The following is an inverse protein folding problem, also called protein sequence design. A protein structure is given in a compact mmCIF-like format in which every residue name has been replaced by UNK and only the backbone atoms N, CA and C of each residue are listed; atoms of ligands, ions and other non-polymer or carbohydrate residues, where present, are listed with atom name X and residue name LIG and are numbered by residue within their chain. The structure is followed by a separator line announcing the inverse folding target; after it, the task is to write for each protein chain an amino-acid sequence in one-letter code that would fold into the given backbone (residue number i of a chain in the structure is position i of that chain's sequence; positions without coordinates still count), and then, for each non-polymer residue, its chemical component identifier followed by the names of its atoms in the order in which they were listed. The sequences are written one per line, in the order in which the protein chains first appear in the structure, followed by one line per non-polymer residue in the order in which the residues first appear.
data_IF_104585195504
#
_entry.id   IF_104585195504
#
_cell.length_a   1.000
_cell.length_b   1.000
_cell.length_c   1.000
_cell.angle_alpha   90.00
_cell.angle_beta   90.00
_cell.angle_gamma   90.00
#
_symmetry.space_group_name_H-M   'P 1'
#
loop_
_entity.id
_entity.type
_entity.pdbx_description
1 polymer ?
#
# COMPACT_ATOMS: atom_id res chain seq x y z
N UNK A 1 -30.86 -2.10 -45.37
CA UNK A 1 -29.71 -2.70 -44.71
C UNK A 1 -29.91 -2.63 -43.20
N UNK A 2 -30.44 -3.10 -42.25
CA UNK A 2 -30.64 -2.84 -40.94
C UNK A 2 -29.15 -3.26 -40.39
N UNK A 3 -28.12 -1.64 -39.77
CA UNK A 3 -27.62 -1.25 -39.12
C UNK A 3 -27.67 -1.93 -37.85
N UNK A 4 -26.79 -3.14 -37.43
CA UNK A 4 -26.86 -4.16 -36.39
C UNK A 4 -26.00 -3.16 -35.32
N UNK A 5 -26.43 -1.47 -34.13
CA UNK A 5 -25.28 -1.48 -33.47
C UNK A 5 -25.42 -2.25 -32.59
N UNK A 6 -24.25 -2.49 -32.28
CA UNK A 6 -23.96 -3.45 -30.78
C UNK A 6 -23.53 -2.24 -29.70
N UNK A 7 -24.10 -2.35 -28.83
CA UNK A 7 -24.29 -1.07 -27.71
C UNK A 7 -22.71 -1.65 -27.15
N UNK A 8 -21.46 -1.21 -27.64
CA UNK A 8 -20.11 -1.45 -26.67
C UNK A 8 -20.62 -0.35 -25.43
N UNK A 9 -21.23 -0.94 -24.51
CA UNK A 9 -20.99 -0.36 -23.33
C UNK A 9 -19.68 0.25 -23.35
N UNK A 10 -19.83 1.80 -23.09
CA UNK A 10 -18.25 2.15 -23.05
C UNK A 10 -17.96 2.21 -21.45
N UNK A 11 -17.00 0.86 -21.16
CA UNK A 11 -16.35 0.85 -20.16
C UNK A 11 -15.74 2.33 -20.25
N UNK A 12 -16.76 2.67 -19.14
CA UNK A 12 -16.07 4.34 -18.37
C UNK A 12 -14.71 3.95 -17.93
N UNK A 13 -13.66 4.98 -17.97
CA UNK A 13 -12.54 5.23 -17.35
C UNK A 13 -12.93 4.69 -15.87
N UNK A 14 -13.53 5.49 -15.21
CA UNK A 14 -14.61 5.32 -14.32
C UNK A 14 -14.28 3.62 -13.07
N UNK A 15 -14.78 2.67 -14.74
CA UNK A 15 -14.92 1.37 -14.22
C UNK A 15 -14.09 0.79 -13.93
N UNK A 16 -12.51 1.21 -14.48
CA UNK A 16 -11.04 0.83 -14.20
C UNK A 16 -10.30 1.05 -13.11
N UNK A 17 -10.50 2.31 -12.56
CA UNK A 17 -10.41 3.09 -11.51
C UNK A 17 -11.29 2.98 -10.57
N UNK A 18 -11.51 1.95 -9.89
CA UNK A 18 -12.46 1.53 -8.74
C UNK A 18 -11.48 1.46 -7.65
N UNK A 19 -12.10 2.31 -6.48
CA UNK A 19 -11.72 1.85 -5.29
C UNK A 19 -11.66 0.57 -4.83
N UNK A 20 -12.28 -0.04 -5.17
CA UNK A 20 -12.92 -1.78 -4.53
C UNK A 20 -11.52 -2.26 -5.48
N UNK A 21 -11.38 -2.30 -6.55
CA UNK A 21 -10.76 -2.64 -7.37
C UNK A 21 -8.73 -2.82 -6.48
N UNK A 22 -8.48 -1.20 -6.26
CA UNK A 22 -7.62 -0.80 -6.06
C UNK A 22 -7.41 -1.54 -4.45
N UNK A 23 -8.67 -2.20 -3.34
CA UNK A 23 -8.25 -2.70 -2.51
C UNK A 23 -8.47 -4.52 -2.60
N UNK A 24 -8.94 -4.65 -3.61
CA UNK A 24 -8.61 -5.89 -4.16
C UNK A 24 -7.65 -6.51 -4.67
N UNK A 25 -6.91 -5.74 -4.98
CA UNK A 25 -5.38 -6.07 -5.49
C UNK A 25 -4.42 -5.78 -4.13
N UNK A 26 -4.32 -4.91 -3.13
CA UNK A 26 -3.56 -4.95 -2.31
C UNK A 26 -4.03 -5.89 -1.36
N UNK A 27 -5.27 -6.50 -1.66
CA UNK A 27 -5.46 -8.22 -0.72
C UNK A 27 -4.69 -9.38 -1.44
N UNK A 28 -5.05 -9.30 -3.13
CA UNK A 28 -3.81 -9.85 -3.61
C UNK A 28 -2.58 -9.83 -3.79
N UNK A 29 -2.09 -8.43 -4.05
CA UNK A 29 -0.50 -8.64 -3.56
C UNK A 29 -0.28 -9.44 -2.18
N UNK A 30 -0.78 -8.82 -1.21
CA UNK A 30 -0.57 -10.04 0.25
C UNK A 30 -0.63 -11.10 0.61
N UNK A 31 -1.59 -11.94 -0.49
CA UNK A 31 -1.98 -13.36 -1.06
C UNK A 31 -0.85 -14.05 -1.84
N UNK A 32 -0.22 -13.13 -2.49
CA UNK A 32 1.12 -13.37 -3.73
C UNK A 32 2.21 -13.39 -2.82
N UNK A 33 2.75 -12.23 -1.42
CA UNK A 33 3.38 -12.32 -0.58
C UNK A 33 3.56 -14.05 0.23
N UNK A 34 2.09 -13.99 0.97
CA UNK A 34 2.47 -15.60 1.66
C UNK A 34 2.44 -16.47 0.49
N UNK A 35 2.06 -16.71 -0.67
CA UNK A 35 2.41 -17.62 -1.90
C UNK A 35 3.66 -17.91 -2.05
N UNK A 36 4.70 -16.50 -2.18
CA UNK A 36 5.54 -16.58 -2.38
C UNK A 36 6.61 -17.06 -1.17
N UNK A 37 6.55 -16.70 -0.14
CA UNK A 37 6.51 -17.47 1.20
C UNK A 37 6.91 -18.71 1.37
N UNK A 38 5.81 -19.22 1.19
CA UNK A 38 5.71 -20.59 1.39
C UNK A 38 5.67 -21.43 0.32
N UNK A 39 6.46 -21.21 -0.76
CA UNK A 39 6.79 -21.97 -2.40
C UNK A 39 8.05 -21.88 -2.48
N UNK A 40 8.88 -20.48 -1.91
CA UNK A 40 10.05 -20.16 -1.72
C UNK A 40 10.67 -19.42 -3.32
N UNK A 41 9.54 -19.20 -4.21
CA UNK A 41 9.00 -19.10 -5.86
C UNK A 41 9.60 -17.07 -5.65
N UNK A 42 10.56 -16.60 -5.94
CA UNK A 42 11.13 -15.44 -5.65
C UNK A 42 10.31 -14.70 -6.82
N UNK A 43 10.06 -15.14 -8.41
CA UNK A 43 8.96 -14.47 -9.18
C UNK A 43 7.53 -14.15 -8.38
N UNK A 44 7.46 -14.39 -7.18
CA UNK A 44 5.99 -14.39 -6.93
C UNK A 44 6.37 -13.21 -5.74
N UNK A 45 7.44 -13.06 -5.54
CA UNK A 45 7.85 -11.43 -4.45
C UNK A 45 7.75 -10.42 -5.36
N UNK A 46 8.24 -10.58 -6.71
CA UNK A 46 8.40 -9.98 -8.01
C UNK A 46 6.42 -8.99 -8.16
N UNK A 47 6.02 -10.01 -8.35
CA UNK A 47 4.52 -10.06 -8.83
C UNK A 47 3.70 -9.56 -7.85
N UNK A 48 4.00 -9.65 -6.62
CA UNK A 48 3.53 -9.32 -5.33
C UNK A 48 3.75 -7.58 -5.38
N UNK A 49 5.02 -7.19 -5.47
CA UNK A 49 5.48 -5.94 -5.55
C UNK A 49 4.87 -5.01 -6.45
N UNK A 50 5.00 -5.82 -7.77
CA UNK A 50 4.47 -5.31 -8.57
C UNK A 50 2.54 -5.26 -8.64
N UNK A 51 2.03 -5.77 -8.41
CA UNK A 51 0.81 -6.06 -8.18
C UNK A 51 0.09 -4.44 -7.04
N UNK A 52 0.91 -4.60 -5.80
CA UNK A 52 0.99 -3.76 -4.97
C UNK A 52 1.01 -2.28 -5.22
N UNK A 53 2.28 -1.87 -6.26
CA UNK A 53 2.11 -0.28 -7.19
C UNK A 53 1.15 -0.19 -7.86
N UNK A 54 0.62 -1.26 -8.63
CA UNK A 54 -0.75 -1.08 -9.56
C UNK A 54 -1.93 -1.10 -8.66
N UNK A 55 -2.19 -1.33 -7.95
CA UNK A 55 -2.74 -0.94 -6.51
C UNK A 55 -3.30 -0.12 -6.03
N UNK A 56 -2.18 0.63 -5.67
CA UNK A 56 -1.44 2.07 -4.84
C UNK A 56 -1.93 2.91 -6.19
N UNK A 57 -1.26 2.52 -7.65
CA UNK A 57 -1.62 3.73 -8.33
C UNK A 57 -2.92 4.20 -8.53
N UNK A 58 -3.83 2.82 -8.57
CA UNK A 58 -5.36 2.63 -8.57
C UNK A 58 -5.95 3.67 -7.90
N UNK A 59 -5.38 3.58 -6.61
CA UNK A 59 -6.44 4.12 -5.30
C UNK A 59 -5.75 5.69 -5.68
N UNK A 60 -5.15 5.74 -5.57
CA UNK A 60 -4.26 7.13 -5.74
C UNK A 60 -4.98 7.85 -6.73
N UNK A 61 -4.80 7.51 -8.26
CA UNK A 61 -5.90 8.12 -9.19
C UNK A 61 -7.60 8.04 -9.03
N UNK A 62 -8.05 7.50 -7.85
CA UNK A 62 -9.61 7.34 -7.98
C UNK A 62 -9.55 8.39 -7.25
N UNK A 63 -8.05 8.67 -5.36
CA UNK A 63 -8.51 9.86 -5.14
C UNK A 63 -8.48 11.23 -5.77
N UNK A 64 -7.72 11.44 -7.25
CA UNK A 64 -7.35 12.44 -7.75
C UNK A 64 -8.83 12.81 -8.08
N UNK A 65 -9.00 11.68 -9.04
CA UNK A 65 -10.84 11.83 -9.60
C UNK A 65 -11.53 12.45 -8.69
N UNK A 66 -12.24 11.83 -7.81
CA UNK A 66 -12.85 12.30 -6.39
C UNK A 66 -12.57 13.84 -5.89
N UNK A 67 -11.29 14.23 -5.80
CA UNK A 67 -10.99 15.31 -5.62
C UNK A 67 -11.03 16.85 -6.55
N UNK A 68 -11.00 16.09 -7.58
CA UNK A 68 -11.23 17.35 -9.26
C UNK A 68 -12.49 17.28 -9.45
N UNK A 69 -13.84 16.31 -9.41
CA UNK A 69 -15.13 15.99 -8.87
C UNK A 69 -15.58 17.18 -8.19
N UNK A 70 -15.08 17.25 -7.03
CA UNK A 70 -16.07 17.54 -6.21
C UNK A 70 -15.81 19.36 -5.60
N UNK A 71 -14.26 19.49 -5.79
CA UNK A 71 -13.83 21.10 -6.08
C UNK A 71 -13.53 21.53 -6.76
N UNK A 72 -14.77 22.92 -7.59
CA UNK A 72 -14.55 23.90 -8.49
C UNK A 72 -13.11 24.82 -8.75
N UNK A 73 -12.16 24.26 -7.99
CA UNK A 73 -10.59 24.40 -8.60
C UNK A 73 -9.39 23.32 -8.95
N UNK A 74 -9.52 23.44 -10.23
CA UNK A 74 -8.89 22.45 -10.78
C UNK A 74 -7.18 22.23 -9.86
N UNK A 75 -6.67 23.39 -9.67
CA UNK A 75 -5.42 23.65 -9.23
C UNK A 75 -5.03 23.69 -7.35
N UNK A 76 -6.65 23.48 -6.48
CA UNK A 76 -6.36 23.61 -5.91
C UNK A 76 -6.48 21.24 -5.52
N UNK A 77 -7.12 20.63 -6.00
CA UNK A 77 -7.53 19.17 -6.08
C UNK A 77 -5.46 19.26 -6.71
N UNK A 78 -5.07 19.45 -7.37
CA UNK A 78 -4.36 18.73 -7.85
C UNK A 78 -2.88 19.41 -6.57
N UNK A 79 -3.02 20.31 -6.16
CA UNK A 79 -2.04 20.81 -4.97
C UNK A 79 -2.30 19.90 -3.31
N UNK A 80 -3.97 19.80 -3.39
CA UNK A 80 -4.13 18.74 -2.52
C UNK A 80 -3.94 17.38 -3.06
N UNK A 81 -4.05 16.88 -3.93
CA UNK A 81 -3.65 15.23 -3.91
C UNK A 81 -2.05 14.87 -4.16
N UNK A 82 -1.44 16.35 -4.42
CA UNK A 82 0.43 16.01 -4.27
C UNK A 82 0.63 15.88 -3.13
N UNK A 83 -0.10 16.72 -1.89
CA UNK A 83 0.70 16.97 -0.62
C UNK A 83 0.88 15.50 0.29
N UNK A 84 -0.37 14.86 -0.49
CA UNK A 84 -0.69 13.74 -0.05
C UNK A 84 0.62 12.75 0.46
N UNK A 85 1.02 12.35 -0.93
CA UNK A 85 2.28 11.33 -1.57
C UNK A 85 3.71 12.33 -0.73
N UNK A 86 4.01 13.70 -0.58
CA UNK A 86 4.99 14.30 -0.41
C UNK A 86 5.15 14.64 1.07
N UNK A 87 3.98 14.77 1.94
CA UNK A 87 4.07 14.34 3.10
C UNK A 87 4.47 13.21 3.73
N UNK A 88 3.79 12.20 3.22
CA UNK A 88 3.53 11.21 3.85
C UNK A 88 5.34 9.91 3.48
N UNK A 89 6.07 10.26 2.15
CA UNK A 89 7.14 9.90 2.01
C UNK A 89 7.95 10.79 2.71
N UNK A 90 7.54 12.50 2.69
CA UNK A 90 8.91 13.09 3.64
C UNK A 90 9.12 12.72 4.55
N UNK A 91 7.99 12.39 5.47
CA UNK A 91 8.46 11.87 7.03
C UNK A 91 8.60 10.58 7.00
N UNK A 92 8.54 9.76 5.96
CA UNK A 92 9.21 8.35 6.20
C UNK A 92 10.48 7.89 5.67
N UNK A 93 11.24 8.81 5.05
CA UNK A 93 12.54 9.13 4.19
C UNK A 93 13.43 8.45 5.39
N UNK A 94 13.66 8.23 6.39
CA UNK A 94 14.52 7.72 7.58
C UNK A 94 14.03 6.54 8.06
N UNK A 95 14.30 5.23 7.57
CA UNK A 95 14.03 4.14 7.35
C UNK A 95 14.81 3.93 9.33
N UNK A 96 13.95 3.12 9.86
CA UNK A 96 14.34 2.95 11.23
C UNK A 96 15.00 1.32 11.14
N UNK A 97 16.14 1.11 11.25
CA UNK A 97 16.97 -0.06 11.26
C UNK A 97 16.79 -0.86 12.22
N UNK A 98 16.08 -2.09 12.62
CA UNK A 98 15.93 -3.13 13.47
C UNK A 98 16.87 -4.02 13.66
N UNK A 99 17.88 -3.81 12.92
CA UNK A 99 19.09 -5.29 12.25
C UNK A 99 18.95 -5.69 13.32
N UNK A 100 19.76 -5.60 14.66
CA UNK A 100 19.52 -6.22 15.57
C UNK A 100 19.15 -5.53 17.44
N UNK A 101 17.62 -5.05 17.46
CA UNK A 101 17.47 -4.46 18.94
C UNK A 101 15.71 -4.20 19.33
N UNK A 102 14.90 -4.72 18.57
CA UNK A 102 13.49 -4.59 19.53
C UNK A 102 12.66 -5.98 18.73
N UNK A 103 12.08 -6.63 19.85
CA UNK A 103 11.45 -7.88 19.85
C UNK A 103 10.77 -8.16 18.72
N UNK A 104 9.92 -8.34 18.50
CA UNK A 104 8.41 -9.29 17.30
C UNK A 104 9.23 -8.28 15.57
N UNK A 105 9.46 -7.11 15.71
CA UNK A 105 10.20 -6.61 14.30
C UNK A 105 11.10 -7.18 13.98
N UNK A 106 12.13 -7.45 14.67
CA UNK A 106 13.00 -8.06 14.48
C UNK A 106 12.88 -9.73 13.73
N UNK A 107 11.65 -10.32 14.22
CA UNK A 107 11.86 -11.78 14.15
C UNK A 107 10.70 -11.94 13.00
N UNK A 108 10.25 -10.74 12.31
CA UNK A 108 9.35 -10.69 11.29
C UNK A 108 10.31 -10.75 9.82
N UNK A 109 11.60 -9.49 10.40
CA UNK A 109 12.60 -9.65 9.20
C UNK A 109 13.41 -10.70 8.97
N UNK A 110 13.77 -11.35 9.88
CA UNK A 110 15.08 -12.49 10.05
C UNK A 110 14.05 -13.65 9.01
N UNK A 111 12.72 -13.70 9.42
CA UNK A 111 11.58 -15.17 9.22
C UNK A 111 11.32 -14.34 7.28
N UNK A 112 11.31 -13.27 7.01
CA UNK A 112 11.24 -13.24 5.61
C UNK A 112 12.75 -13.03 5.07
N UNK A 113 14.04 -12.91 5.57
CA UNK A 113 15.72 -13.14 4.99
C UNK A 113 15.65 -14.55 4.95
N UNK A 114 15.30 -15.03 5.87
CA UNK A 114 15.72 -16.97 6.03
C UNK A 114 14.44 -17.57 5.45
N UNK A 115 13.63 -17.23 4.27
CA UNK A 115 13.01 -17.86 3.40
C UNK A 115 13.23 -17.74 2.24
N UNK A 116 13.98 -16.68 2.06
CA UNK A 116 14.36 -16.02 1.02
C UNK A 116 15.58 -17.29 1.09
N UNK A 117 16.61 -16.93 2.08
CA UNK A 117 18.20 -17.33 2.02
C UNK A 117 17.81 -18.91 2.05
N UNK A 118 17.31 -19.57 2.81
CA UNK A 118 17.64 -20.59 3.20
C UNK A 118 16.27 -21.59 3.46
N UNK A 119 15.52 -21.36 2.49
CA UNK A 119 13.68 -21.88 2.35
C UNK A 119 13.17 -22.45 3.74
N UNK A 120 13.27 -21.52 4.54
CA UNK A 120 13.16 -21.76 6.03
C UNK A 120 12.20 -20.38 6.33
N UNK A 121 11.08 -20.96 7.44
CA UNK A 121 10.04 -20.15 7.89
C UNK A 121 10.64 -20.82 9.41
N UNK A 122 11.39 -19.71 10.13
CA UNK A 122 11.59 -19.39 11.45
C UNK A 122 10.97 -18.68 12.70
N UNK A 123 9.94 -18.34 11.86
CA UNK A 123 8.52 -17.32 12.62
C UNK A 123 8.26 -17.84 13.86
N UNK A 124 7.94 -17.03 14.58
CA UNK A 124 6.69 -17.29 15.97
C UNK A 124 5.68 -16.31 15.57
N UNK A 125 5.16 -16.11 14.79
CA UNK A 125 4.31 -14.86 14.68
C UNK A 125 3.17 -15.29 13.09
N UNK A 126 2.42 -14.64 13.18
CA UNK A 126 1.79 -14.67 12.02
C UNK A 126 2.48 -14.37 10.46
N UNK A 127 2.44 -15.37 9.76
CA UNK A 127 3.29 -15.36 8.28
C UNK A 127 3.44 -13.97 7.21
N UNK A 128 2.39 -13.31 7.58
CA UNK A 128 1.93 -11.93 6.72
C UNK A 128 3.08 -11.13 6.83
N UNK A 129 3.26 -10.62 8.33
CA UNK A 129 4.65 -9.82 8.22
C UNK A 129 6.18 -10.42 7.85
N UNK A 130 6.30 -11.14 7.76
CA UNK A 130 7.64 -12.11 6.97
C UNK A 130 7.37 -12.48 5.80
N UNK A 131 6.36 -12.71 5.36
CA UNK A 131 6.03 -12.55 3.91
C UNK A 131 6.22 -11.01 3.08
N UNK A 132 5.98 -10.26 3.99
CA UNK A 132 5.91 -8.49 2.86
C UNK A 132 7.34 -8.23 3.62
N UNK A 133 8.26 -8.91 4.65
CA UNK A 133 10.00 -8.47 4.75
C UNK A 133 10.57 -9.31 3.45
N UNK A 134 9.98 -10.58 3.47
CA UNK A 134 10.24 -11.61 2.42
C UNK A 134 10.29 -10.77 0.66
N UNK A 135 9.48 -10.28 0.45
CA UNK A 135 8.80 -9.21 -0.86
C UNK A 135 10.58 -8.36 -0.71
N UNK A 136 10.12 -7.32 0.42
CA UNK A 136 11.30 -6.48 0.76
C UNK A 136 12.63 -6.60 0.35
N UNK A 137 12.83 -7.51 0.83
CA UNK A 137 14.48 -8.05 0.86
C UNK A 137 14.70 -8.97 -0.55
N UNK A 138 13.64 -9.44 -1.31
CA UNK A 138 13.56 -9.59 -2.76
C UNK A 138 14.12 -8.70 -3.47
N UNK A 139 13.71 -7.66 -3.44
CA UNK A 139 13.11 -6.20 -4.51
C UNK A 139 14.19 -5.25 -3.94
N UNK A 140 14.40 -4.92 -2.80
CA UNK A 140 15.33 -3.66 -2.85
C UNK A 140 16.75 -4.53 -1.42
N UNK A 141 16.27 -5.47 -1.41
CA UNK A 141 17.73 -5.90 -0.70
C UNK A 141 17.70 -5.90 0.79
N UNK A 142 18.82 -6.52 1.51
CA UNK A 142 18.65 -6.43 2.82
C UNK A 142 18.81 -5.07 3.79
N UNK A 143 19.77 -4.26 3.33
CA UNK A 143 19.49 -2.51 4.08
C UNK A 143 18.08 -2.17 3.56
N UNK A 144 17.26 -2.30 2.73
CA UNK A 144 15.70 -1.53 2.54
C UNK A 144 14.78 -2.19 2.29
N UNK A 145 14.52 -3.73 2.64
CA UNK A 145 13.74 -4.23 2.45
C UNK A 145 12.51 -4.07 3.51
N UNK A 146 12.52 -3.12 4.52
CA UNK A 146 11.57 -2.12 5.29
C UNK A 146 10.87 -1.02 4.70
N UNK A 147 11.49 -0.88 3.41
CA UNK A 147 10.82 0.07 2.55
C UNK A 147 9.28 -0.63 1.86
N UNK A 148 9.44 -1.94 1.96
CA UNK A 148 8.25 -2.59 1.76
C UNK A 148 6.97 -2.07 2.55
N UNK A 149 6.75 -1.63 3.47
CA UNK A 149 6.48 -1.74 4.70
C UNK A 149 5.63 0.24 4.64
N UNK A 150 6.40 0.72 4.01
CA UNK A 150 6.61 2.13 3.84
C UNK A 150 5.75 2.03 2.70
N UNK A 151 5.37 1.46 1.65
CA UNK A 151 5.00 1.37 0.35
C UNK A 151 3.88 0.65 0.40
N UNK A 152 3.63 -0.39 0.95
CA UNK A 152 2.16 -0.60 1.44
C UNK A 152 1.23 0.09 2.22
N UNK A 153 1.38 0.62 3.48
CA UNK A 153 0.93 1.27 4.37
C UNK A 153 0.98 2.68 3.85
N UNK A 154 1.12 3.27 2.60
CA UNK A 154 0.91 4.21 1.37
C UNK A 154 -0.90 4.41 1.32
N UNK A 155 -1.34 2.77 1.26
CA UNK A 155 -2.73 2.85 1.06
C UNK A 155 -3.89 3.16 1.92
N UNK A 156 -3.42 3.03 3.56
CA UNK A 156 -4.13 3.11 4.62
C UNK A 156 -4.59 5.03 4.08
N UNK A 157 -3.51 6.13 4.35
CA UNK A 157 -4.20 6.90 3.58
C UNK A 157 -5.44 7.27 2.90
N UNK A 158 -5.16 6.91 1.48
CA UNK A 158 -6.09 6.75 0.48
C UNK A 158 -7.12 6.00 0.72
N UNK A 159 -7.41 4.89 0.68
CA UNK A 159 -8.36 3.92 1.64
C UNK A 159 -9.23 4.60 2.42
N UNK A 160 -8.70 5.78 4.07
CA UNK A 160 -9.05 5.93 4.38
C UNK A 160 -9.48 7.41 4.01
N UNK A 161 -9.34 8.40 3.00
CA UNK A 161 -9.51 9.28 2.52
C UNK A 161 -10.93 8.98 1.64
N UNK A 162 -10.95 7.97 0.70
CA UNK A 162 -12.63 7.06 -0.33
C UNK A 162 -13.44 6.96 1.35
N UNK A 163 -12.84 5.89 2.31
CA UNK A 163 -14.10 5.87 3.53
C UNK A 163 -14.51 6.97 3.53
N UNK A 164 -14.18 8.18 4.32
CA UNK A 164 -14.81 9.45 4.66
C UNK A 164 -15.48 10.10 3.68
N UNK A 165 -15.04 10.09 2.56
CA UNK A 165 -16.04 10.38 1.21
C UNK A 165 -16.61 9.89 0.85
N UNK A 166 -16.96 8.05 1.30
CA UNK A 166 -18.25 7.32 0.76
C UNK A 166 -18.84 7.45 2.62
N UNK A 167 -18.71 7.47 3.37
CA UNK A 167 -19.72 8.35 4.51
C UNK A 167 -20.06 9.69 4.41
N UNK A 168 -19.92 10.08 3.59
CA UNK A 168 -20.44 11.34 3.00
C UNK A 168 -19.64 13.06 3.81
N UNK A 169 -18.52 12.70 4.24
CA UNK A 169 -17.81 13.80 4.78
C UNK A 169 -17.20 14.63 3.47
N UNK A 170 -16.93 15.78 4.01
CA UNK A 170 -16.13 17.04 2.81
C UNK A 170 -15.53 16.64 2.11
N UNK A 171 -14.66 17.14 1.02
CA UNK A 171 -13.58 17.22 0.41
C UNK A 171 -12.56 17.50 1.82
N UNK A 172 -12.30 18.63 2.34
CA UNK A 172 -11.74 19.25 2.97
C UNK A 172 -11.49 17.88 4.39
N UNK A 173 -12.73 17.71 4.78
CA UNK A 173 -12.43 16.75 5.89
C UNK A 173 -11.88 15.47 5.92
N UNK A 174 -12.13 15.07 4.46
CA UNK A 174 -11.47 13.74 3.99
C UNK A 174 -9.97 14.06 3.71
N UNK A 175 -9.52 14.91 3.08
CA UNK A 175 -7.98 15.68 3.20
C UNK A 175 -7.10 15.80 4.51
N UNK A 176 -8.06 16.35 5.36
CA UNK A 176 -7.44 16.51 6.92
C UNK A 176 -7.45 15.32 7.30
N UNK A 177 -8.25 14.38 7.11
CA UNK A 177 -8.25 12.98 8.14
C UNK A 177 -6.92 12.11 7.66
N UNK A 178 -6.90 12.25 6.36
CA UNK A 178 -5.48 11.33 5.87
C UNK A 178 -4.65 11.98 6.19
N UNK A 179 -4.32 13.59 5.79
CA UNK A 179 -2.89 13.82 6.01
C UNK A 179 -2.78 13.74 8.38
N UNK A 180 -3.77 13.62 9.19
CA UNK A 180 -3.60 13.52 10.27
C UNK A 180 -3.15 12.78 10.56
N UNK A 181 -3.91 11.78 9.81
CA UNK A 181 -3.08 9.88 9.87
C UNK A 181 -2.02 9.86 9.73
N UNK A 182 -1.72 10.30 8.08
CA UNK A 182 -0.10 10.54 7.83
C UNK A 182 1.17 11.19 8.82
N UNK A 183 0.57 11.88 9.94
CA UNK A 183 1.60 12.83 10.39
C UNK A 183 1.51 12.15 12.00
N UNK A 184 1.04 11.14 12.15
CA UNK A 184 1.06 10.28 13.78
C UNK A 184 2.01 9.85 13.80
N UNK A 185 2.67 10.27 15.04
CA UNK A 185 3.85 9.79 15.36
C UNK A 185 4.07 8.02 14.94
N UNK A 186 3.09 7.58 15.88
CA UNK A 186 2.73 6.00 15.50
C UNK A 186 2.47 5.63 14.71
N UNK A 187 1.87 5.92 13.25
CA UNK A 187 1.75 5.73 11.92
C UNK A 187 3.01 6.15 11.44
N UNK A 188 4.08 6.60 11.75
CA UNK A 188 5.54 7.22 11.05
C UNK A 188 5.98 5.54 11.48
N UNK A 189 6.27 5.76 12.84
CA UNK A 189 7.40 4.66 13.74
C UNK A 189 6.77 3.54 13.19
N UNK A 190 5.68 2.41 12.68
CA UNK A 190 5.07 1.52 12.53
C UNK A 190 5.30 1.17 10.86
N UNK A 191 5.37 2.54 9.92
CA UNK A 191 5.58 2.43 8.52
C UNK A 191 7.21 2.05 8.21
N UNK A 192 8.13 2.45 9.71
CA UNK A 192 9.43 3.00 9.43
C UNK A 192 10.06 1.41 9.62
N UNK A 193 9.42 0.76 10.39
CA UNK A 193 9.55 -0.61 11.18
C UNK A 193 9.42 -1.81 10.41
N UNK A 194 9.47 -3.01 10.60
CA UNK A 194 8.91 -4.50 10.49
C UNK A 194 7.79 -4.63 11.24
N UNK A 195 7.29 -4.22 11.75
CA UNK A 195 6.09 -4.58 13.10
C UNK A 195 4.91 -4.79 11.73
N UNK A 196 4.18 -5.93 12.91
CA UNK A 196 3.23 -6.28 11.72
C UNK A 196 1.53 -5.28 11.78
N UNK A 197 2.14 -4.24 12.81
CA UNK A 197 0.74 -3.31 12.95
C UNK A 197 0.42 -2.36 11.50
N UNK A 198 1.10 -1.86 10.67
CA UNK A 198 0.82 -1.76 9.41
C UNK A 198 -0.05 -2.86 8.47
N UNK A 199 -0.15 -3.52 8.25
CA UNK A 199 -0.81 -4.94 7.95
C UNK A 199 -2.35 -5.10 9.04
N UNK A 200 -2.17 -4.85 9.85
CA UNK A 200 -3.44 -4.69 11.03
C UNK A 200 -4.19 -3.30 11.00
N UNK A 201 -3.52 -1.94 10.42
CA UNK A 201 -4.35 -1.16 9.59
C UNK A 201 -5.24 -0.92 8.71
N UNK A 202 -4.55 -1.77 8.30
CA UNK A 202 -5.18 -1.62 6.33
C UNK A 202 -6.55 -2.63 6.39
#
# INVERSE_FOLDING_TARGET
MKKIIFPIKNITIRSIFSPILGALLVLFSLALSLGAYYSHHEILNLLSFAVLLCALCILYVTVVLDLTRHNNHHILSLLSSLLIPLVYFGLRIILHRFDFSVGDPSDYYLAGVCSITYDQDIGYFLPLTASLSAVGFSVFGLQFAPVINIVFQFAAPLVLYLLLRRFGYSTLVSVIGALLYIVLPLSIWFASTSFSDPIWQL
#
